data_IF_188340329644
#
_entry.id   IF_188340329644
#
_cell.length_a   1.000
_cell.length_b   1.000
_cell.length_c   1.000
_cell.angle_alpha   90.00
_cell.angle_beta   90.00
_cell.angle_gamma   90.00
#
_symmetry.space_group_name_H-M   'P 1'
#
loop_
_entity.id
_entity.type
_entity.pdbx_description
1 polymer ?
#
# COMPACT_ATOMS: atom_id res chain seq x y z
N UNK A 1 29.47 -39.98 55.91
CA UNK A 1 28.03 -40.12 54.79
C UNK A 1 27.55 -38.78 54.78
N UNK A 2 27.60 -38.00 56.08
CA UNK A 2 27.21 -36.23 56.75
C UNK A 2 28.28 -34.94 55.09
N UNK A 3 29.06 -35.69 54.49
CA UNK A 3 30.01 -34.86 53.52
C UNK A 3 29.42 -35.52 52.48
N UNK A 4 28.78 -35.88 51.90
CA UNK A 4 28.19 -36.63 50.57
C UNK A 4 26.90 -35.47 50.29
N UNK A 5 25.72 -35.41 51.72
CA UNK A 5 24.81 -34.63 51.45
C UNK A 5 25.49 -33.44 51.74
N UNK A 6 26.17 -33.01 52.06
CA UNK A 6 26.69 -31.45 52.27
C UNK A 6 26.95 -30.95 51.02
N UNK A 7 27.92 -31.75 50.11
CA UNK A 7 27.64 -31.17 48.39
C UNK A 7 26.72 -31.78 47.74
N UNK A 8 25.60 -32.47 47.82
CA UNK A 8 24.34 -32.56 47.16
C UNK A 8 23.65 -31.74 47.29
N UNK A 9 23.18 -30.99 48.80
CA UNK A 9 22.45 -29.94 48.96
C UNK A 9 23.30 -28.41 48.31
N UNK A 10 24.61 -28.76 48.04
CA UNK A 10 25.11 -27.21 48.01
C UNK A 10 24.87 -26.98 46.36
N UNK A 11 24.89 -27.96 45.49
CA UNK A 11 24.52 -28.24 44.17
C UNK A 11 23.04 -27.89 43.84
N UNK A 12 22.41 -28.63 44.55
CA UNK A 12 20.54 -28.49 44.43
C UNK A 12 20.54 -26.91 44.89
N UNK A 13 21.08 -26.54 45.68
CA UNK A 13 21.23 -24.63 46.14
C UNK A 13 21.57 -24.00 44.86
N UNK A 14 22.92 -24.32 44.38
CA UNK A 14 23.44 -23.80 43.07
C UNK A 14 22.57 -23.76 41.59
N UNK A 15 21.88 -25.27 41.84
CA UNK A 15 20.82 -25.13 40.85
C UNK A 15 19.23 -24.52 40.92
N UNK A 16 18.89 -24.30 41.69
CA UNK A 16 17.63 -23.22 42.40
C UNK A 16 17.89 -21.89 42.48
N UNK A 17 19.22 -21.48 42.36
CA UNK A 17 19.98 -20.08 42.35
C UNK A 17 19.70 -19.86 40.54
N UNK A 18 20.31 -21.02 40.03
CA UNK A 18 20.64 -20.89 38.26
C UNK A 18 18.78 -20.21 38.08
N UNK A 19 18.09 -20.66 38.21
CA UNK A 19 16.63 -20.83 37.52
C UNK A 19 15.61 -19.45 37.41
N UNK A 20 16.13 -18.48 37.91
CA UNK A 20 15.55 -17.38 37.37
C UNK A 20 16.19 -15.81 36.52
N UNK A 21 16.97 -16.34 35.62
CA UNK A 21 16.86 -15.55 34.60
C UNK A 21 16.36 -15.19 33.22
N UNK A 22 15.18 -14.43 34.03
CA UNK A 22 13.91 -13.90 32.76
C UNK A 22 14.71 -12.87 32.43
N UNK A 23 15.12 -12.96 31.25
CA UNK A 23 14.98 -12.14 30.33
C UNK A 23 13.98 -11.26 30.23
N UNK A 24 14.44 -10.06 31.07
CA UNK A 24 13.27 -8.73 31.12
C UNK A 24 12.89 -8.37 29.67
N UNK A 25 11.60 -7.57 29.45
CA UNK A 25 11.12 -7.64 28.44
C UNK A 25 9.84 -6.36 28.66
N UNK A 26 10.14 -5.73 27.65
CA UNK A 26 9.18 -4.74 26.66
C UNK A 26 8.41 -4.82 26.22
N UNK A 27 6.88 -5.05 26.08
CA UNK A 27 6.05 -5.57 25.12
C UNK A 27 5.07 -4.45 25.33
N UNK A 28 4.03 -4.83 24.44
CA UNK A 28 2.93 -3.94 24.56
C UNK A 28 1.93 -3.72 23.16
N UNK A 29 1.23 -2.80 22.90
CA UNK A 29 0.29 -2.72 21.71
C UNK A 29 0.73 -1.44 21.04
N UNK A 30 0.92 -1.64 19.51
CA UNK A 30 0.67 -0.60 18.80
C UNK A 30 -0.95 -0.04 18.16
N UNK A 31 -1.01 0.54 18.05
CA UNK A 31 -2.65 0.86 17.35
C UNK A 31 -2.73 2.76 16.66
N UNK A 32 -3.43 2.50 15.72
CA UNK A 32 -3.67 3.81 15.09
C UNK A 32 -4.52 4.81 15.91
N UNK A 33 -4.12 5.94 15.65
CA UNK A 33 -3.85 7.32 16.53
C UNK A 33 -5.86 7.42 16.25
N UNK A 34 -6.34 7.82 15.30
CA UNK A 34 -7.79 8.09 14.64
C UNK A 34 -8.40 6.69 14.58
N UNK A 35 -8.30 5.68 14.50
CA UNK A 35 -9.19 4.14 13.99
C UNK A 35 -9.03 3.65 15.67
N UNK A 36 -8.26 3.85 16.24
CA UNK A 36 -7.82 2.68 17.40
C UNK A 36 -7.76 1.66 17.25
N UNK A 37 -7.56 0.90 15.63
CA UNK A 37 -7.08 -0.34 15.22
C UNK A 37 -5.78 -0.67 15.51
N UNK A 38 -5.63 -2.10 15.73
CA UNK A 38 -4.14 -2.53 15.75
C UNK A 38 -3.36 -2.70 14.98
N UNK A 39 -2.14 -1.85 14.80
CA UNK A 39 -1.59 -1.99 14.00
C UNK A 39 -0.62 -2.99 13.67
N UNK A 40 -0.11 -3.92 12.44
CA UNK A 40 0.47 -4.80 12.29
C UNK A 40 1.96 -4.51 11.66
N UNK A 41 2.82 -5.48 11.61
CA UNK A 41 4.04 -5.14 10.94
C UNK A 41 5.11 -3.59 11.18
N UNK A 42 4.54 -2.83 12.21
CA UNK A 42 5.30 -2.00 12.94
C UNK A 42 6.48 -2.13 13.41
N UNK A 43 7.85 -1.50 12.70
CA UNK A 43 9.30 -1.83 13.30
C UNK A 43 9.15 -1.66 14.60
N UNK A 44 10.01 -1.95 15.42
CA UNK A 44 9.90 -1.27 17.25
C UNK A 44 11.29 -1.74 16.90
N UNK A 45 12.20 -0.77 16.92
CA UNK A 45 13.71 -0.99 17.43
C UNK A 45 14.48 -0.07 18.13
N UNK A 46 15.40 -0.25 19.13
CA UNK A 46 16.13 1.02 20.08
C UNK A 46 16.94 1.86 19.00
N UNK A 47 16.84 2.72 19.11
CA UNK A 47 17.51 3.91 18.48
C UNK A 47 19.31 4.04 18.14
N UNK A 48 19.58 3.33 19.67
CA UNK A 48 21.09 3.43 19.80
C UNK A 48 21.73 1.90 19.05
N UNK A 49 20.92 0.92 18.88
CA UNK A 49 21.34 0.13 17.94
C UNK A 49 20.34 -0.63 17.69
N UNK A 50 19.95 -0.22 16.27
CA UNK A 50 18.91 -0.43 15.58
C UNK A 50 19.05 -2.21 15.05
N UNK A 51 19.78 -3.23 15.16
CA UNK A 51 19.92 -4.22 14.98
C UNK A 51 18.68 -5.59 16.12
N UNK A 52 18.21 -4.02 17.31
CA UNK A 52 18.33 -5.13 18.25
C UNK A 52 16.47 -4.33 18.26
N UNK A 53 15.97 -4.99 17.69
CA UNK A 53 14.01 -4.68 17.13
C UNK A 53 13.58 -6.19 16.91
N UNK A 54 11.86 -5.68 16.84
CA UNK A 54 11.40 -6.54 16.14
C UNK A 54 10.20 -5.90 15.81
N UNK A 55 9.22 -6.91 15.02
CA UNK A 55 7.43 -6.37 14.57
C UNK A 55 6.64 -6.49 15.48
N UNK A 56 5.93 -5.92 14.96
CA UNK A 56 4.02 -6.32 15.65
C UNK A 56 3.41 -7.58 15.12
N UNK A 57 2.76 -8.00 15.64
CA UNK A 57 1.75 -9.40 15.15
C UNK A 57 0.55 -8.21 14.60
N UNK A 58 -0.35 -9.31 14.03
CA UNK A 58 -1.51 -8.87 13.25
C UNK A 58 -2.75 -8.75 14.82
N UNK A 59 -2.39 -8.61 15.86
CA UNK A 59 -3.26 -7.57 16.83
C UNK A 59 -2.73 -6.75 17.57
N UNK A 60 -1.27 -6.38 16.56
CA UNK A 60 -0.32 -5.12 17.13
C UNK A 60 0.68 -5.22 18.25
N UNK A 61 0.48 -6.37 18.93
CA UNK A 61 1.21 -6.62 19.85
C UNK A 61 3.14 -7.19 19.38
N UNK A 62 3.94 -6.54 20.36
CA UNK A 62 5.40 -6.91 20.49
C UNK A 62 5.63 -6.97 21.45
N UNK A 63 6.61 -8.06 21.83
CA UNK A 63 8.29 -8.05 22.31
C UNK A 63 9.34 -7.81 22.60
N UNK A 64 10.08 -7.11 23.00
CA UNK A 64 11.56 -6.69 22.73
C UNK A 64 12.29 -7.05 24.17
N UNK A 65 13.45 -7.45 23.96
CA UNK A 65 14.32 -7.44 25.30
C UNK A 65 14.63 -6.36 25.37
N UNK A 66 15.06 -6.07 27.19
CA UNK A 66 14.68 -4.89 27.61
C UNK A 66 16.41 -4.55 27.72
N UNK A 67 17.54 -3.54 27.38
CA UNK A 67 18.74 -3.19 27.57
C UNK A 67 18.84 -2.98 28.83
N UNK A 68 19.54 -3.62 29.19
CA UNK A 68 20.73 -3.17 30.94
C UNK A 68 20.63 -1.72 30.71
N UNK A 69 21.41 -0.70 30.29
CA UNK A 69 21.01 0.72 30.09
C UNK A 69 20.23 1.22 30.12
N UNK A 70 19.02 0.73 29.36
CA UNK A 70 17.38 1.55 28.70
C UNK A 70 17.95 1.72 27.15
N UNK A 71 17.18 3.02 26.65
CA UNK A 71 16.93 3.42 25.47
C UNK A 71 15.81 4.21 25.11
N UNK A 72 16.21 4.58 23.80
CA UNK A 72 15.21 5.13 23.29
C UNK A 72 14.60 4.21 22.34
N UNK A 73 13.23 3.64 22.51
CA UNK A 73 12.63 3.01 21.15
C UNK A 73 11.96 3.53 19.85
N UNK A 74 11.81 3.58 19.56
CA UNK A 74 11.84 4.01 17.96
C UNK A 74 10.37 2.66 17.34
N UNK A 75 9.23 3.49 17.20
CA UNK A 75 8.34 2.75 16.27
C UNK A 75 8.33 3.49 14.97
N UNK A 76 8.14 2.43 13.54
CA UNK A 76 7.78 3.22 12.66
C UNK A 76 7.40 2.33 11.57
N UNK A 77 6.62 2.77 10.82
CA UNK A 77 6.28 2.54 9.83
C UNK A 77 5.65 3.25 8.54
N UNK A 78 5.70 2.45 7.32
CA UNK A 78 5.72 3.89 5.85
C UNK A 78 4.02 3.86 6.35
N UNK A 79 3.64 5.09 6.51
CA UNK A 79 2.23 5.73 6.30
C UNK A 79 1.93 6.49 8.00
N UNK A 80 2.75 6.13 8.53
CA UNK A 80 2.84 6.35 9.89
C UNK A 80 3.83 7.09 10.83
N UNK A 81 3.55 8.64 11.48
CA UNK A 81 4.75 9.87 11.93
C UNK A 81 5.47 8.74 12.66
N UNK A 82 6.32 8.42 12.43
CA UNK A 82 7.61 7.63 13.74
C UNK A 82 7.50 8.14 14.89
N UNK A 83 7.41 7.36 15.88
CA UNK A 83 7.02 7.54 17.47
C UNK A 83 8.23 7.46 18.23
N UNK A 84 9.26 7.97 18.97
CA UNK A 84 10.32 7.85 20.17
C UNK A 84 9.77 7.46 21.52
N UNK A 85 9.84 6.52 22.41
CA UNK A 85 9.57 6.15 23.95
C UNK A 85 11.13 5.78 24.60
N UNK A 86 11.21 6.65 25.66
CA UNK A 86 12.20 6.47 26.30
C UNK A 86 11.90 5.35 27.48
N UNK A 87 12.90 3.60 27.30
CA UNK A 87 12.51 3.16 28.17
C UNK A 87 13.51 2.89 29.02
N UNK A 88 13.34 2.34 30.39
CA UNK A 88 14.16 1.78 31.58
C UNK A 88 14.70 0.27 31.30
N UNK A 89 15.62 0.05 31.94
CA UNK A 89 15.59 -1.32 32.42
C UNK A 89 14.53 -2.14 33.09
N UNK A 90 13.74 -3.16 32.72
CA UNK A 90 12.87 -4.06 33.77
C UNK A 90 11.58 -4.43 32.73
N UNK A 91 10.83 -5.48 33.21
CA UNK A 91 9.86 -5.43 32.36
C UNK A 91 9.02 -4.52 32.32
N UNK A 92 8.36 -3.83 31.35
CA UNK A 92 7.76 -2.43 30.80
C UNK A 92 6.66 -2.88 29.67
N UNK A 93 5.65 -2.49 29.93
CA UNK A 93 4.31 -2.33 29.32
C UNK A 93 4.30 -1.13 28.59
N UNK A 94 4.13 -1.30 27.34
CA UNK A 94 4.75 0.52 26.49
C UNK A 94 3.74 0.08 25.15
N UNK A 95 2.11 0.89 25.79
CA UNK A 95 1.57 0.92 24.48
C UNK A 95 1.46 2.29 23.44
N UNK A 96 1.35 2.08 22.44
CA UNK A 96 1.85 3.27 21.74
C UNK A 96 0.99 3.30 20.46
N UNK A 97 0.20 4.58 19.95
CA UNK A 97 -0.14 5.55 19.33
C UNK A 97 0.38 6.22 18.12
N UNK A 98 0.07 5.65 17.24
CA UNK A 98 1.27 6.12 15.98
C UNK A 98 0.14 6.62 15.06
N UNK A 99 0.13 8.26 14.70
CA UNK A 99 -0.25 9.11 14.11
C UNK A 99 -0.37 8.66 12.39
N UNK A 100 -1.49 8.70 11.66
CA UNK A 100 -1.24 8.10 10.29
C UNK A 100 -0.50 9.50 9.52
N UNK A 101 0.55 9.33 8.73
CA UNK A 101 1.61 10.66 8.43
C UNK A 101 0.29 11.03 7.42
N UNK A 102 -0.33 11.66 7.52
CA UNK A 102 -1.22 12.35 6.56
C UNK A 102 -0.58 13.27 5.49
N UNK A 103 0.66 13.53 5.93
CA UNK A 103 1.65 14.45 4.88
C UNK A 103 1.62 13.39 3.83
N UNK A 104 1.17 12.11 3.49
CA UNK A 104 1.01 11.62 2.18
C UNK A 104 0.27 11.46 1.40
N UNK A 105 -1.11 12.27 2.23
CA UNK A 105 -2.20 11.88 1.45
C UNK A 105 -2.75 13.54 1.38
N UNK A 106 -1.84 14.47 1.64
CA UNK A 106 -1.64 15.92 1.35
C UNK A 106 -0.87 15.86 0.05
N UNK A 107 -1.00 17.07 -0.37
CA UNK A 107 -0.36 18.12 -1.61
C UNK A 107 0.87 17.91 -1.47
N UNK A 108 1.91 17.21 -2.02
CA UNK A 108 3.35 17.23 -1.29
C UNK A 108 3.87 18.67 -1.05
N UNK A 109 3.83 19.60 -0.20
CA UNK A 109 4.29 21.11 -0.09
C UNK A 109 5.65 20.52 0.54
N UNK A 110 6.49 20.35 -0.47
CA UNK A 110 8.02 20.52 -0.05
C UNK A 110 8.73 21.92 0.03
N UNK A 111 8.88 22.73 1.38
CA UNK A 111 9.38 23.70 1.86
C UNK A 111 10.91 23.92 1.78
N UNK A 112 11.08 23.97 0.01
CA UNK A 112 12.89 24.33 -0.36
C UNK A 112 13.04 25.06 1.24
N UNK A 113 14.45 24.56 1.73
CA UNK A 113 14.49 25.54 2.71
C UNK A 113 15.73 26.56 1.24
N UNK A 114 15.55 27.33 1.35
CA UNK A 114 15.69 28.66 0.66
C UNK A 114 17.18 28.54 -0.30
N UNK A 115 17.85 27.27 -0.49
CA UNK A 115 18.85 26.97 -1.57
C UNK A 115 18.19 26.64 -2.70
N UNK A 116 18.54 27.49 -4.13
CA UNK A 116 17.67 26.83 -5.53
C UNK A 116 18.43 25.52 -5.47
N UNK A 117 17.28 24.95 -6.39
CA UNK A 117 17.50 23.20 -6.43
C UNK A 117 18.72 22.99 -7.63
N UNK A 118 19.28 22.33 -7.17
CA UNK A 118 20.48 21.82 -8.63
C UNK A 118 20.79 20.38 -8.66
N UNK A 119 20.77 20.23 -9.48
CA UNK A 119 21.06 18.49 -9.84
C UNK A 119 22.51 18.29 -9.47
N UNK A 120 23.32 19.49 -9.88
CA UNK A 120 24.72 19.09 -10.13
C UNK A 120 25.02 18.78 -8.37
N UNK A 121 26.30 17.54 -8.04
CA UNK A 121 26.46 17.62 -6.68
C UNK A 121 25.18 17.18 -5.54
N UNK A 122 24.05 16.81 -6.21
CA UNK A 122 22.79 16.48 -5.16
C UNK A 122 22.58 14.89 -4.89
N UNK A 123 22.69 14.33 -3.69
CA UNK A 123 23.02 13.37 -2.92
C UNK A 123 22.18 12.57 -3.27
N UNK A 124 20.74 13.41 -3.53
CA UNK A 124 19.40 12.44 -3.70
C UNK A 124 19.67 12.15 -5.29
N UNK A 125 19.79 13.15 -6.03
CA UNK A 125 20.16 12.67 -7.50
C UNK A 125 21.15 11.09 -8.04
N UNK A 126 22.06 11.41 -7.68
CA UNK A 126 23.28 10.14 -7.38
C UNK A 126 22.18 9.01 -6.82
N UNK A 127 21.79 9.35 -5.63
CA UNK A 127 20.97 7.99 -5.18
C UNK A 127 20.29 7.59 -6.25
N UNK A 128 19.08 8.33 -6.82
CA UNK A 128 18.54 8.00 -7.96
C UNK A 128 19.26 7.73 -9.29
N UNK A 129 20.54 7.81 -10.00
CA UNK A 129 20.68 7.54 -10.95
C UNK A 129 21.10 5.41 -10.60
N UNK A 130 21.48 5.64 -9.43
CA UNK A 130 21.59 3.89 -9.24
C UNK A 130 20.33 3.27 -8.91
N UNK A 131 19.23 3.61 -8.80
CA UNK A 131 17.40 3.43 -8.71
C UNK A 131 17.60 2.81 -10.20
N UNK A 132 17.78 3.78 -11.09
CA UNK A 132 16.69 3.74 -12.11
C UNK A 132 18.28 2.56 -13.42
N UNK A 133 19.70 2.90 -12.77
CA UNK A 133 20.35 1.72 -13.30
C UNK A 133 19.76 0.48 -13.12
N UNK A 134 19.55 0.48 -11.67
CA UNK A 134 19.22 -1.17 -11.15
C UNK A 134 18.31 -1.47 -11.58
N UNK A 135 16.97 -0.78 -11.79
CA UNK A 135 15.80 -1.13 -11.61
C UNK A 135 15.35 -2.14 -12.84
N UNK A 136 15.97 -2.31 -14.19
CA UNK A 136 15.94 -3.46 -14.93
C UNK A 136 15.95 -4.89 -14.28
N UNK A 137 16.77 -5.05 -13.52
CA UNK A 137 17.27 -6.01 -12.81
C UNK A 137 16.01 -6.69 -11.63
N UNK A 138 14.92 -5.48 -11.34
CA UNK A 138 14.03 -5.84 -11.07
C UNK A 138 12.49 -5.76 -11.30
N UNK A 139 12.82 -6.08 -13.00
CA UNK A 139 11.69 -6.01 -13.49
C UNK A 139 10.85 -7.56 -13.82
N UNK A 140 9.57 -8.23 -13.62
CA UNK A 140 9.69 -9.38 -13.58
C UNK A 140 9.63 -9.85 -14.67
N UNK A 141 10.00 -9.25 -16.12
CA UNK A 141 10.16 -9.08 -17.40
C UNK A 141 11.72 -9.94 -17.27
N UNK A 142 12.41 -9.46 -16.55
CA UNK A 142 13.81 -10.53 -16.51
C UNK A 142 14.01 -11.96 -16.52
N UNK A 143 12.32 -12.65 -15.88
CA UNK A 143 12.53 -13.63 -15.94
C UNK A 143 12.06 -14.76 -17.46
N UNK A 144 11.98 -15.99 -17.48
CA UNK A 144 11.51 -16.56 -18.64
C UNK A 144 9.84 -16.51 -18.41
N UNK A 145 9.70 -16.88 -17.36
CA UNK A 145 7.85 -17.03 -17.16
C UNK A 145 8.14 -16.40 -15.78
N UNK A 146 6.43 -15.69 -15.59
CA UNK A 146 6.29 -15.26 -14.29
C UNK A 146 4.37 -15.64 -14.40
N UNK A 147 3.75 -16.45 -13.23
CA UNK A 147 2.90 -16.19 -12.96
C UNK A 147 2.40 -15.42 -11.50
N UNK A 148 1.20 -14.69 -11.10
CA UNK A 148 0.75 -14.73 -10.00
C UNK A 148 -0.36 -14.53 -9.99
N UNK A 149 -1.01 -14.24 -8.99
CA UNK A 149 -2.91 -14.26 -8.38
C UNK A 149 -3.31 -12.80 -7.99
N UNK A 150 -3.97 -12.21 -8.53
CA UNK A 150 -4.48 -10.97 -8.17
C UNK A 150 -5.65 -10.95 -7.79
N UNK A 151 -6.01 -10.28 -6.74
CA UNK A 151 -7.07 -9.99 -5.81
C UNK A 151 -7.95 -8.63 -5.69
N UNK A 152 -8.75 -7.98 -6.64
CA UNK A 152 -8.50 -6.68 -7.08
C UNK A 152 -10.45 -6.34 -5.88
N UNK A 153 -10.67 -5.53 -5.24
CA UNK A 153 -11.80 -4.57 -4.59
C UNK A 153 -11.71 -3.30 -5.25
N UNK A 154 -12.86 -3.11 -6.05
CA UNK A 154 -12.87 -2.00 -6.09
C UNK A 154 -14.38 -1.35 -5.33
N UNK A 155 -14.45 0.02 -4.71
CA UNK A 155 -15.63 0.55 -4.04
C UNK A 155 -15.68 1.90 -5.00
N UNK A 156 -17.17 2.19 -5.19
CA UNK A 156 -17.59 3.28 -6.13
C UNK A 156 -18.67 4.43 -4.93
N UNK A 157 -18.02 5.38 -4.83
CA UNK A 157 -18.90 6.18 -3.46
C UNK A 157 -19.19 7.48 -4.38
N UNK A 158 -20.26 7.96 -4.13
CA UNK A 158 -20.91 9.86 -3.91
C UNK A 158 -19.41 10.34 -2.75
N UNK A 159 -19.40 11.51 -2.89
CA UNK A 159 -18.76 12.13 -2.13
C UNK A 159 -19.17 13.29 -1.99
N UNK A 160 -19.52 13.99 -2.46
CA UNK A 160 -20.01 15.78 -2.22
C UNK A 160 -21.13 15.96 -1.30
N UNK A 161 -20.62 14.95 -0.44
CA UNK A 161 -21.68 14.85 0.98
C UNK A 161 -21.18 16.21 1.87
N UNK A 162 -22.62 16.50 2.67
CA UNK A 162 -22.14 17.28 3.70
C UNK A 162 -23.24 17.33 4.64
N UNK A 163 -23.43 17.03 5.69
CA UNK A 163 -23.90 16.56 7.06
C UNK A 163 -25.68 18.07 7.34
N UNK A 164 -25.49 19.15 6.35
CA UNK A 164 -26.50 19.83 5.75
C UNK A 164 -27.55 19.38 4.49
N UNK A 165 -26.63 18.73 3.54
CA UNK A 165 -26.71 18.04 2.46
C UNK A 165 -27.73 16.52 3.02
N UNK A 166 -27.05 15.99 3.87
CA UNK A 166 -27.84 14.54 4.19
C UNK A 166 -29.07 14.90 5.21
N UNK A 167 -29.53 16.18 5.77
CA UNK A 167 -30.74 16.63 6.48
C UNK A 167 -31.67 16.98 5.27
N UNK A 168 -31.14 17.05 4.18
CA UNK A 168 -32.48 17.47 3.04
C UNK A 168 -32.80 16.14 1.79
N UNK A 169 -33.86 16.70 1.27
CA UNK A 169 -34.51 16.26 -0.16
C UNK A 169 -34.09 14.23 0.12
N UNK A 170 -33.41 13.61 -0.60
CA UNK A 170 -33.83 12.20 -0.91
C UNK A 170 -32.76 11.78 0.33
N UNK A 171 -32.30 12.21 1.15
CA UNK A 171 -31.16 11.58 2.60
C UNK A 171 -32.30 11.78 3.34
N UNK A 172 -33.17 13.16 3.55
CA UNK A 172 -33.93 12.98 4.36
C UNK A 172 -35.49 12.06 4.45
N UNK A 173 -35.42 11.95 3.14
CA UNK A 173 -36.89 10.72 2.73
C UNK A 173 -36.48 9.43 3.22
N UNK A 174 -35.24 9.39 2.72
CA UNK A 174 -34.77 7.56 2.92
C UNK A 174 -33.63 7.52 4.15
N UNK A 175 -34.06 7.40 5.28
CA UNK A 175 -32.53 7.34 6.72
C UNK A 175 -31.47 6.41 5.83
N UNK A 176 -32.19 5.02 5.61
CA UNK A 176 -31.66 3.83 5.05
C UNK A 176 -30.00 4.42 4.49
N UNK A 177 -30.16 5.41 3.49
CA UNK A 177 -28.92 5.79 2.95
C UNK A 177 -28.30 6.71 4.21
N UNK A 178 -28.51 7.57 4.95
CA UNK A 178 -28.11 7.83 6.17
C UNK A 178 -27.15 6.89 6.57
N UNK A 179 -27.53 5.76 7.06
CA UNK A 179 -26.71 4.52 7.57
C UNK A 179 -25.48 4.34 7.20
N UNK A 180 -25.82 4.41 5.60
CA UNK A 180 -24.57 4.04 4.90
C UNK A 180 -23.67 4.58 4.23
N UNK A 181 -23.60 6.23 4.85
CA UNK A 181 -22.50 6.90 4.85
C UNK A 181 -21.19 6.82 5.82
N UNK A 182 -20.06 6.60 4.75
CA UNK A 182 -19.16 6.47 6.09
C UNK A 182 -18.52 7.79 5.70
N UNK A 183 -17.11 7.57 6.17
CA UNK A 183 -15.88 8.34 6.16
C UNK A 183 -14.44 7.90 5.41
N UNK A 184 -14.26 8.71 4.02
CA UNK A 184 -13.04 8.04 3.41
C UNK A 184 -11.88 8.22 4.34
N UNK A 185 -11.16 7.30 4.06
CA UNK A 185 -9.61 7.50 4.75
C UNK A 185 -8.88 8.06 4.57
N UNK A 186 -9.08 7.82 2.85
CA UNK A 186 -7.82 8.71 2.25
C UNK A 186 -8.52 10.27 2.08
N UNK A 187 -9.78 10.58 1.87
CA UNK A 187 -9.87 12.12 1.37
C UNK A 187 -10.54 12.99 2.92
N UNK A 188 -10.90 12.21 3.97
CA UNK A 188 -12.23 12.51 4.95
C UNK A 188 -12.81 13.29 4.77
N UNK A 189 -13.51 12.83 3.56
CA UNK A 189 -14.77 13.54 2.99
C UNK A 189 -16.03 12.46 3.33
N UNK A 190 -16.73 12.91 3.67
CA UNK A 190 -18.06 12.21 3.58
C UNK A 190 -18.84 11.44 2.16
N UNK A 191 -18.71 9.80 2.20
CA UNK A 191 -18.91 9.39 1.00
C UNK A 191 -20.38 8.12 1.42
N UNK A 192 -20.92 7.80 0.45
CA UNK A 192 -22.14 7.27 0.25
C UNK A 192 -21.40 6.04 -0.78
N UNK A 193 -21.40 5.25 -0.36
CA UNK A 193 -20.68 3.71 -1.48
C UNK A 193 -22.21 3.51 -2.34
N UNK A 194 -21.99 3.53 -3.38
CA UNK A 194 -23.13 3.22 -4.30
C UNK A 194 -22.85 1.57 -5.37
N UNK A 195 -21.66 1.32 -5.35
CA UNK A 195 -21.08 -0.33 -5.67
C UNK A 195 -19.85 -0.55 -5.04
N UNK A 196 -20.20 -1.54 -5.10
CA UNK A 196 -18.71 -3.04 -5.18
C UNK A 196 -18.26 -3.84 -5.81
N UNK A 197 -17.42 -3.98 -6.13
CA UNK A 197 -16.70 -5.61 -7.17
C UNK A 197 -15.54 -6.09 -6.56
N UNK A 198 -15.71 -7.25 -7.01
CA UNK A 198 -14.60 -7.93 -6.93
C UNK A 198 -14.11 -8.62 -7.78
N UNK A 199 -12.69 -8.66 -8.05
CA UNK A 199 -12.29 -9.90 -9.34
C UNK A 199 -11.39 -10.32 -8.56
N UNK A 200 -11.27 -11.64 -9.54
CA UNK A 200 -9.80 -12.49 -8.58
C UNK A 200 -9.48 -12.78 -9.95
N UNK A 201 -8.49 -13.02 -10.55
CA UNK A 201 -7.63 -12.80 -11.67
C UNK A 201 -6.72 -13.86 -11.50
N UNK A 202 -5.44 -14.48 -12.79
CA UNK A 202 -4.58 -14.60 -12.62
C UNK A 202 -3.73 -14.27 -13.63
N UNK A 203 -2.45 -13.61 -13.54
CA UNK A 203 -1.34 -13.24 -14.79
C UNK A 203 -0.31 -14.62 -14.93
N UNK A 204 -0.71 -14.92 -16.02
CA UNK A 204 0.74 -15.33 -16.78
C UNK A 204 1.74 -14.66 -17.95
N UNK A 205 2.83 -14.98 -17.54
CA UNK A 205 3.70 -14.42 -18.59
C UNK A 205 4.69 -15.14 -19.23
N UNK A 206 5.08 -15.30 -20.38
CA UNK A 206 6.14 -15.42 -20.70
C UNK A 206 7.15 -15.15 -22.06
N UNK A 207 8.12 -14.91 -21.72
CA UNK A 207 9.31 -14.02 -22.31
C UNK A 207 9.51 -13.89 -23.88
N UNK A 208 9.93 -15.70 -24.28
CA UNK A 208 9.88 -16.36 -25.65
C UNK A 208 9.22 -16.92 -26.38
N UNK A 209 8.10 -17.05 -27.19
CA UNK A 209 7.74 -15.55 -27.80
C UNK A 209 7.19 -14.41 -26.56
N UNK A 210 7.04 -13.33 -26.85
CA UNK A 210 6.36 -12.71 -25.48
C UNK A 210 4.93 -12.68 -25.56
N UNK A 211 4.40 -13.01 -24.63
CA UNK A 211 3.03 -13.32 -24.38
C UNK A 211 2.89 -12.74 -22.72
N UNK A 212 1.60 -12.28 -22.41
CA UNK A 212 0.83 -12.14 -21.18
C UNK A 212 -0.43 -12.04 -21.21
N UNK A 213 -1.02 -12.42 -20.08
CA UNK A 213 -2.23 -13.01 -20.32
C UNK A 213 -2.96 -12.44 -18.74
N UNK A 214 -3.86 -12.48 -18.91
CA UNK A 214 -5.35 -12.29 -17.72
C UNK A 214 -6.01 -12.91 -17.75
N UNK A 215 -5.96 -14.44 -16.92
CA UNK A 215 -7.42 -15.38 -16.36
C UNK A 215 -8.58 -14.83 -15.64
N UNK A 216 -9.18 -14.21 -15.35
CA UNK A 216 -10.43 -13.61 -14.74
C UNK A 216 -11.16 -15.17 -13.87
N UNK A 217 -10.95 -15.24 -13.11
CA UNK A 217 -11.60 -16.55 -12.46
C UNK A 217 -12.89 -16.27 -12.04
N UNK A 218 -12.99 -15.08 -11.34
CA UNK A 218 -14.19 -15.07 -10.85
C UNK A 218 -14.29 -13.46 -10.77
N UNK A 219 -15.57 -12.56 -10.88
CA UNK A 219 -15.93 -11.15 -10.73
C UNK A 219 -17.55 -11.44 -9.50
N UNK A 220 -17.68 -10.47 -8.88
CA UNK A 220 -18.80 -10.21 -8.14
C UNK A 220 -19.21 -8.93 -8.30
N UNK A 221 -20.15 -8.46 -8.71
CA UNK A 221 -20.69 -7.09 -8.73
C UNK A 221 -21.69 -6.92 -8.67
N UNK A 222 -22.49 -5.68 -8.33
CA UNK A 222 -23.47 -5.33 -7.84
C UNK A 222 -24.24 -4.01 -9.63
N UNK A 223 -23.76 -4.71 -10.56
CA UNK A 223 -24.15 -4.01 -12.03
C UNK A 223 -23.59 -2.97 -12.12
N UNK A 224 -22.22 -2.20 -11.82
CA UNK A 224 -21.69 -1.40 -11.93
C UNK A 224 -21.18 -1.09 -13.16
N UNK A 225 -21.36 -2.39 -14.27
CA UNK A 225 -21.18 -2.45 -15.50
C UNK A 225 -21.65 -2.20 -16.44
N UNK A 226 -22.95 -1.56 -16.33
CA UNK A 226 -23.66 -0.61 -17.29
C UNK A 226 -23.53 1.06 -17.07
N UNK A 227 -22.37 1.49 -15.92
CA UNK A 227 -22.20 2.52 -16.04
C UNK A 227 -21.10 2.71 -16.95
N UNK A 228 -20.38 1.68 -16.94
CA UNK A 228 -19.16 1.55 -17.62
C UNK A 228 -19.38 1.58 -19.47
N UNK A 229 -20.88 0.77 -19.91
CA UNK A 229 -20.82 0.64 -21.27
C UNK A 229 -22.04 2.38 -22.14
N UNK A 230 -22.09 2.99 -20.95
CA UNK A 230 -22.52 4.28 -21.73
C UNK A 230 -21.54 4.79 -22.86
N UNK A 231 -20.88 4.57 -23.06
CA UNK A 231 -19.27 5.43 -24.02
C UNK A 231 -19.06 6.39 -23.84
N UNK A 232 -19.24 7.20 -22.80
CA UNK A 232 -19.31 8.89 -22.66
C UNK A 232 -17.87 8.81 -22.04
N UNK A 233 -17.61 10.18 -21.09
CA UNK A 233 -16.59 10.56 -21.15
C UNK A 233 -15.64 9.85 -19.86
N UNK A 234 -17.02 9.79 -18.72
CA UNK A 234 -16.79 8.75 -17.47
C UNK A 234 -16.09 7.77 -17.83
N UNK A 235 -17.17 7.10 -18.43
CA UNK A 235 -16.96 5.42 -19.27
C UNK A 235 -15.03 5.07 -19.11
N UNK A 236 -14.69 6.38 -19.89
CA UNK A 236 -13.45 6.46 -20.54
C UNK A 236 -12.21 6.43 -19.42
N UNK A 237 -12.48 7.28 -18.08
CA UNK A 237 -12.09 7.75 -17.47
C UNK A 237 -11.47 6.63 -16.56
N UNK A 238 -13.03 6.06 -16.38
CA UNK A 238 -13.19 4.89 -14.99
C UNK A 238 -12.24 3.34 -15.45
N UNK A 239 -12.42 3.46 -17.04
CA UNK A 239 -11.40 2.16 -17.77
C UNK A 239 -10.22 2.56 -17.20
N UNK A 240 -9.69 3.74 -17.79
CA UNK A 240 -8.18 4.10 -17.66
C UNK A 240 -7.84 3.79 -15.52
N UNK A 241 -9.22 3.85 -14.91
CA UNK A 241 -8.29 3.73 -13.28
C UNK A 241 -8.59 2.09 -13.16
N UNK A 242 -8.64 1.23 -13.82
CA UNK A 242 -8.42 -0.13 -14.10
C UNK A 242 -7.41 -0.09 -14.48
N UNK A 243 -6.42 0.61 -15.09
CA UNK A 243 -5.62 -0.31 -15.62
C UNK A 243 -4.16 -0.69 -14.76
N UNK A 244 -3.36 -1.34 -14.62
CA UNK A 244 -2.49 -1.74 -13.55
C UNK A 244 -1.32 -0.37 -14.17
N UNK A 245 -0.88 -0.03 -13.01
CA UNK A 245 0.43 0.83 -12.80
C UNK A 245 1.65 -0.06 -12.54
N UNK A 246 2.98 -0.11 -13.49
CA UNK A 246 3.92 -0.69 -13.15
C UNK A 246 5.59 0.55 -13.23
N UNK A 247 5.71 1.17 -12.07
CA UNK A 247 6.50 1.80 -11.71
C UNK A 247 7.90 1.58 -12.46
N UNK A 248 8.05 0.36 -12.62
CA UNK A 248 9.36 0.19 -13.64
C UNK A 248 9.79 0.25 -14.92
N UNK A 249 8.05 0.67 -15.77
CA UNK A 249 8.31 0.97 -16.70
C UNK A 249 8.61 2.65 -17.04
N UNK A 250 9.16 2.82 -17.93
CA UNK A 250 9.74 4.11 -18.06
C UNK A 250 8.39 5.44 -18.29
N UNK A 251 7.31 5.25 -18.82
CA UNK A 251 6.08 6.19 -18.53
C UNK A 251 4.92 5.08 -18.15
N UNK A 252 4.02 5.91 -17.33
CA UNK A 252 2.66 5.07 -17.11
C UNK A 252 1.69 5.41 -17.51
N UNK A 253 0.89 5.27 -18.16
CA UNK A 253 -0.37 5.34 -18.98
C UNK A 253 -1.49 5.31 -18.70
N UNK A 254 -2.15 6.44 -18.07
CA UNK A 254 -2.89 6.73 -17.03
C UNK A 254 -3.84 8.03 -17.75
N UNK A 255 -5.25 7.82 -17.18
CA UNK A 255 -6.08 8.64 -17.96
C UNK A 255 -5.89 9.38 -19.40
N UNK A 256 -5.20 8.49 -20.50
CA UNK A 256 -5.37 9.04 -21.71
C UNK A 256 -3.88 10.15 -21.79
N UNK A 257 -3.44 9.79 -20.56
CA UNK A 257 -2.07 10.97 -20.89
C UNK A 257 -0.88 9.40 -20.55
N UNK A 258 0.32 10.28 -21.00
CA UNK A 258 1.73 9.47 -20.36
C UNK A 258 2.16 10.25 -19.47
N UNK A 259 2.67 9.61 -18.24
CA UNK A 259 3.43 10.20 -16.60
C UNK A 259 4.78 9.81 -17.26
N UNK A 260 6.03 10.36 -17.22
CA UNK A 260 6.83 10.35 -16.29
C UNK A 260 6.79 9.38 -15.27
N UNK A 261 7.51 7.61 -15.21
CA UNK A 261 7.43 7.65 -13.93
C UNK A 261 8.81 8.36 -13.27
N UNK A 262 8.29 7.47 -11.31
CA UNK A 262 9.18 8.42 -10.92
C UNK A 262 10.73 7.24 -10.68
N UNK A 263 10.96 6.31 -11.28
CA UNK A 263 12.05 5.69 -11.52
C UNK A 263 12.24 5.44 -13.11
N UNK A 264 11.73 5.90 -14.16
CA UNK A 264 11.93 5.81 -15.58
C UNK A 264 13.16 6.64 -15.64
N UNK A 265 13.62 6.15 -17.08
CA UNK A 265 14.85 5.86 -17.22
C UNK A 265 15.03 7.88 -17.29
N UNK A 266 14.13 8.69 -18.10
CA UNK A 266 14.16 10.00 -18.10
C UNK A 266 13.60 11.11 -16.54
N UNK A 267 13.58 10.16 -15.61
CA UNK A 267 13.02 10.53 -14.36
C UNK A 267 13.63 11.63 -13.88
N UNK A 268 14.92 11.45 -13.57
CA UNK A 268 16.02 12.69 -13.51
C UNK A 268 15.80 14.49 -13.86
N UNK A 269 15.72 14.06 -15.36
CA UNK A 269 15.27 15.40 -15.81
C UNK A 269 14.23 16.32 -16.08
N UNK A 270 12.82 14.74 -15.36
CA UNK A 270 11.80 15.25 -15.34
C UNK A 270 11.25 16.04 -13.86
N UNK A 271 11.82 14.92 -12.77
CA UNK A 271 11.52 15.31 -11.21
C UNK A 271 12.34 15.91 -10.66
N UNK A 272 12.35 17.00 -9.38
CA UNK A 272 13.52 17.42 -8.54
C UNK A 272 13.20 15.78 -7.28
N UNK A 273 14.45 15.89 -6.86
CA UNK A 273 14.16 14.81 -5.79
C UNK A 273 14.97 15.16 -4.81
N UNK A 274 14.29 15.63 -3.44
CA UNK A 274 14.93 16.03 -2.23
C UNK A 274 15.08 14.11 -1.56
N UNK A 275 15.98 14.33 -0.45
CA UNK A 275 16.79 13.28 0.46
C UNK A 275 15.78 13.53 1.61
N UNK A 276 14.84 13.18 2.17
CA UNK A 276 14.30 13.41 3.19
C UNK A 276 15.25 12.75 4.59
N UNK A 277 15.17 11.43 5.27
CA UNK A 277 15.72 10.28 6.07
C UNK A 277 15.67 9.54 5.56
N UNK A 278 16.33 8.57 6.87
CA UNK A 278 16.72 7.07 6.75
C UNK A 278 16.06 6.30 7.86
N UNK A 279 14.97 5.06 7.15
CA UNK A 279 14.25 4.76 8.06
C UNK A 279 14.21 3.62 7.75
N UNK A 280 14.18 2.80 8.58
CA UNK A 280 13.82 0.88 8.96
C UNK A 280 12.45 0.69 8.39
N UNK A 281 12.48 -0.09 7.19
CA UNK A 281 10.95 -0.49 6.81
C UNK A 281 10.87 -2.14 6.84
N UNK A 282 10.24 -2.70 7.75
CA UNK A 282 10.59 -4.46 7.75
C UNK A 282 11.96 -4.75 8.04
N UNK A 283 12.25 -3.88 8.92
CA UNK A 283 14.03 -4.34 9.14
C UNK A 283 14.57 -4.27 8.14
N UNK A 284 14.48 -3.53 7.29
CA UNK A 284 14.96 -2.73 6.29
C UNK A 284 15.53 -1.45 6.38
N UNK A 285 16.90 -1.09 6.32
CA UNK A 285 17.16 0.70 5.93
C UNK A 285 16.89 0.69 4.80
N UNK A 286 16.05 1.92 4.94
CA UNK A 286 15.30 2.52 3.23
C UNK A 286 15.49 4.00 3.29
N UNK A 287 16.16 4.32 2.28
CA UNK A 287 16.17 5.83 2.24
C UNK A 287 14.77 6.26 1.56
N UNK A 288 14.33 7.40 2.49
CA UNK A 288 13.27 7.97 1.85
C UNK A 288 13.63 9.20 0.79
N UNK A 289 13.10 9.03 -0.18
CA UNK A 289 12.94 10.09 -1.09
C UNK A 289 11.81 11.10 -1.63
N UNK A 290 11.65 12.55 -1.41
CA UNK A 290 10.53 13.20 -2.21
C UNK A 290 10.78 13.32 -3.46
N UNK A 291 10.24 12.72 -4.44
CA UNK A 291 10.26 13.89 -6.24
C UNK A 291 8.81 15.07 -6.09
N UNK A 292 8.94 15.67 -7.35
CA UNK A 292 8.20 16.71 -7.90
C UNK A 292 8.72 16.82 -9.10
N UNK A 293 7.46 17.39 -9.61
CA UNK A 293 7.67 17.93 -11.51
C UNK A 293 8.93 18.56 -10.73
N UNK A 294 9.80 19.40 -12.08
CA UNK A 294 10.69 20.49 -12.21
C UNK A 294 10.11 21.28 -12.33
N UNK A 295 8.75 21.41 -13.02
CA UNK A 295 7.84 22.12 -13.62
C UNK A 295 6.44 22.04 -13.24
N UNK A 296 5.69 23.22 -11.97
CA UNK A 296 4.57 22.62 -12.03
C UNK A 296 3.72 22.81 -12.68
N UNK A 297 3.86 23.17 -14.07
CA UNK A 297 3.17 22.94 -14.90
C UNK A 297 2.91 21.80 -15.62
N UNK A 298 3.80 20.68 -15.24
CA UNK A 298 3.95 19.65 -16.45
C UNK A 298 3.04 18.86 -15.75
N UNK A 299 2.59 17.87 -16.42
CA UNK A 299 1.92 16.56 -16.26
C UNK A 299 2.79 15.35 -15.33
N UNK A 300 2.85 15.70 -14.37
CA UNK A 300 3.49 14.37 -13.46
C UNK A 300 3.03 14.38 -11.85
N UNK A 301 3.16 13.33 -11.44
CA UNK A 301 2.81 12.89 -10.40
C UNK A 301 4.27 13.53 -9.07
N UNK A 302 3.94 14.05 -7.95
CA UNK A 302 4.26 14.00 -6.67
C UNK A 302 4.13 13.03 -5.91
N UNK A 303 5.08 12.29 -5.04
CA UNK A 303 5.29 11.59 -4.54
C UNK A 303 6.19 11.15 -3.54
N UNK A 304 6.34 10.03 -2.79
CA UNK A 304 7.17 9.70 -1.96
C UNK A 304 8.21 8.41 -2.85
N UNK A 305 9.46 8.08 -2.44
CA UNK A 305 10.01 6.43 -2.78
C UNK A 305 10.80 5.80 -1.76
N UNK A 306 10.80 5.01 -1.31
CA UNK A 306 10.94 4.08 0.07
C UNK A 306 11.99 3.20 -0.69
N UNK A 307 13.73 3.46 -0.54
CA UNK A 307 14.13 2.66 -1.44
C UNK A 307 15.10 2.29 -0.48
N UNK A 308 15.64 0.33 -0.47
CA UNK A 308 16.39 -0.13 0.30
C UNK A 308 18.20 0.76 -0.15
N UNK A 309 18.44 0.94 1.02
CA UNK A 309 19.91 1.27 1.25
C UNK A 309 21.03 -0.02 1.41
N UNK A 310 20.70 -0.50 0.24
CA UNK A 310 21.71 -1.72 -0.25
C UNK A 310 21.79 -1.86 -1.88
N UNK A 311 22.58 -3.23 -2.28
CA UNK A 311 23.17 -3.17 -3.71
C UNK A 311 22.08 -3.85 -4.56
N UNK A 312 21.07 -3.50 -4.19
CA UNK A 312 20.05 -4.11 -4.95
C UNK A 312 18.95 -2.70 -5.30
N UNK A 313 19.07 -1.66 -4.41
CA UNK A 313 18.09 -0.41 -4.74
C UNK A 313 16.39 -0.61 -5.03
N UNK A 314 16.18 -1.62 -4.82
CA UNK A 314 15.02 -1.84 -4.88
C UNK A 314 13.89 -1.00 -4.22
N UNK A 315 12.87 -0.66 -5.22
CA UNK A 315 11.96 -0.02 -4.40
C UNK A 315 11.26 -0.74 -3.03
N UNK A 316 10.59 -0.48 -2.20
CA UNK A 316 9.74 -1.17 -0.98
C UNK A 316 8.72 -0.58 -0.85
N UNK A 317 8.63 0.33 -1.45
CA UNK A 317 7.10 1.69 -1.09
C UNK A 317 7.29 2.99 -2.07
N UNK A 318 6.21 3.13 -2.95
CA UNK A 318 6.10 4.17 -3.94
C UNK A 318 4.75 4.34 -3.73
N UNK A 319 4.90 6.18 -3.28
CA UNK A 319 3.32 6.64 -3.12
C UNK A 319 3.49 7.88 -4.63
N UNK A 320 2.26 7.78 -5.03
CA UNK A 320 2.36 9.14 -6.08
C UNK A 320 1.01 9.80 -6.32
N UNK A 321 0.93 10.94 -6.08
CA UNK A 321 -0.17 11.65 -6.11
C UNK A 321 -0.29 12.97 -7.42
N UNK A 322 -1.32 12.56 -8.08
CA UNK A 322 -1.75 14.02 -8.50
C UNK A 322 -2.59 14.86 -8.24
N UNK A 323 -2.40 16.09 -8.26
CA UNK A 323 -3.04 17.06 -7.78
C UNK A 323 -4.20 17.93 -9.05
N UNK A 324 -4.97 18.37 -8.56
CA UNK A 324 -6.30 19.06 -8.81
C UNK A 324 -5.48 19.68 -10.45
N UNK A 325 -4.29 20.62 -9.58
CA UNK A 325 -3.65 21.42 -10.49
C UNK A 325 -3.02 21.08 -11.68
N UNK A 326 -2.80 19.44 -12.13
CA UNK A 326 -2.34 19.09 -13.21
C UNK A 326 -3.11 19.25 -14.60
N UNK A 327 -4.44 19.80 -14.49
CA UNK A 327 -5.27 19.97 -15.43
C UNK A 327 -5.79 18.68 -16.20
N UNK A 328 -5.71 17.58 -15.67
CA UNK A 328 -6.60 16.25 -16.09
C UNK A 328 -8.09 16.45 -15.81
N UNK A 329 -8.65 16.53 -16.80
CA UNK A 329 -10.21 17.01 -16.78
C UNK A 329 -10.75 15.70 -15.92
N UNK A 330 -11.45 16.40 -15.48
CA UNK A 330 -12.32 15.46 -13.96
C UNK A 330 -12.06 15.04 -12.75
N UNK A 331 -10.83 14.78 -13.02
CA UNK A 331 -10.03 14.47 -11.68
C UNK A 331 -9.74 15.37 -10.99
N UNK A 332 -9.87 15.66 -9.36
CA UNK A 332 -9.76 16.71 -8.16
C UNK A 332 -8.27 16.04 -7.58
N UNK A 333 -8.21 14.83 -7.80
CA UNK A 333 -6.96 14.08 -7.01
C UNK A 333 -6.74 12.68 -7.08
N UNK A 334 -5.84 11.97 -7.49
CA UNK A 334 -5.83 10.75 -7.29
C UNK A 334 -4.59 10.40 -6.39
N UNK A 335 -4.92 9.38 -5.80
CA UNK A 335 -3.45 8.52 -4.84
C UNK A 335 -3.20 7.04 -5.27
N UNK A 336 -2.26 6.67 -5.28
CA UNK A 336 -1.51 5.41 -5.60
C UNK A 336 -0.36 5.27 -4.98
N UNK A 337 -0.78 3.82 -3.87
CA UNK A 337 0.21 2.81 -2.64
C UNK A 337 0.65 1.95 -3.37
N UNK A 338 1.44 1.75 -3.89
CA UNK A 338 2.38 0.45 -4.36
C UNK A 338 3.26 0.30 -3.41
N UNK A 339 3.36 -1.24 -2.67
CA UNK A 339 4.32 -1.74 -1.77
C UNK A 339 4.78 -3.08 -2.61
N UNK A 340 5.64 -2.76 -2.48
CA UNK A 340 6.97 -4.69 -2.45
C UNK A 340 7.37 -5.15 -1.63
N UNK A 341 7.03 -6.66 -1.86
CA UNK A 341 8.28 -7.32 -0.96
C UNK A 341 9.12 -8.36 -1.53
N UNK A 342 10.09 -8.83 -1.18
CA UNK A 342 11.35 -10.20 -1.72
C UNK A 342 10.67 -11.51 -1.30
N UNK A 343 10.32 -11.74 -2.51
CA UNK A 343 9.79 -13.35 -2.28
C UNK A 343 11.12 -14.22 -1.69
N UNK A 344 11.38 -15.27 -1.32
CA UNK A 344 12.43 -16.40 -0.86
C UNK A 344 13.27 -16.29 -1.91
N UNK A 345 13.04 -16.62 -3.16
CA UNK A 345 13.66 -16.63 -4.12
C UNK A 345 14.59 -15.04 -4.53
N UNK A 346 14.78 -14.39 -3.74
CA UNK A 346 15.20 -12.90 -3.70
C UNK A 346 14.35 -11.64 -4.93
N UNK A 347 13.55 -12.02 -5.80
CA UNK A 347 13.25 -11.56 -6.49
C UNK A 347 12.10 -10.03 -5.92
N UNK A 348 12.03 -8.88 -5.78
CA UNK A 348 11.15 -7.91 -5.72
C UNK A 348 9.85 -8.04 -5.99
N UNK A 349 8.70 -8.07 -5.45
CA UNK A 349 7.46 -8.16 -6.90
C UNK A 349 6.61 -6.95 -5.65
N UNK A 350 5.30 -6.83 -6.69
CA UNK A 350 4.32 -5.81 -6.11
C UNK A 350 3.46 -6.52 -5.50
N UNK A 351 3.16 -6.38 -4.32
CA UNK A 351 2.41 -6.86 -2.81
C UNK A 351 1.06 -6.45 -3.54
N UNK A 352 0.90 -4.98 -3.23
CA UNK A 352 -0.39 -3.67 -2.89
C UNK A 352 -0.18 -2.75 -3.88
N UNK A 353 -1.46 -2.76 -4.37
CA UNK A 353 -1.50 -1.49 -4.91
C UNK A 353 -2.97 -1.05 -4.99
N UNK A 354 -2.89 0.12 -3.79
CA UNK A 354 -3.86 1.02 -3.81
C UNK A 354 -4.10 2.31 -4.18
N UNK A 355 -5.49 2.47 -4.75
CA UNK A 355 -5.94 3.77 -5.85
C UNK A 355 -7.39 4.41 -4.95
N UNK A 356 -7.30 5.94 -4.87
CA UNK A 356 -8.31 6.48 -4.57
C UNK A 356 -8.35 7.62 -5.50
N UNK A 357 -9.20 7.44 -6.42
CA UNK A 357 -9.24 8.93 -7.55
C UNK A 357 -10.61 9.52 -7.19
N UNK A 358 -10.95 11.17 -6.84
CA UNK A 358 -11.86 11.96 -6.67
C UNK A 358 -12.06 12.50 -8.20
N UNK A 359 -13.53 12.41 -8.67
CA UNK A 359 -13.91 13.01 -9.60
C UNK A 359 -14.90 14.25 -9.49
N UNK A 360 -14.59 14.96 -10.32
CA UNK A 360 -15.79 15.87 -10.31
C UNK A 360 -16.91 15.42 -11.49
N UNK A 361 -17.90 15.10 -11.18
CA UNK A 361 -19.13 14.98 -12.43
C UNK A 361 -19.32 15.75 -13.24
N UNK A 362 -19.78 17.16 -13.02
CA UNK A 362 -20.33 18.00 -13.84
C UNK A 362 -20.26 19.50 -13.26
N UNK A 363 -19.82 20.27 -14.27
CA UNK A 363 -20.62 21.89 -14.07
C UNK A 363 -21.88 21.96 -13.70
N UNK A 364 -22.80 21.25 -13.51
CA UNK A 364 -24.44 21.00 -13.13
C UNK A 364 -23.76 20.87 -11.66
N UNK A 365 -24.36 21.59 -10.78
CA UNK A 365 -24.31 21.42 -8.94
C UNK A 365 -25.31 20.77 -8.44
N UNK A 366 -25.90 19.72 -9.48
CA UNK A 366 -27.14 18.74 -8.98
C UNK A 366 -26.64 17.29 -7.94
N UNK A 367 -25.52 17.05 -8.60
CA UNK A 367 -24.98 15.56 -8.80
C UNK A 367 -23.63 15.69 -8.16
N UNK A 368 -23.31 15.09 -7.20
CA UNK A 368 -22.06 15.05 -6.16
C UNK A 368 -20.68 14.79 -6.99
N UNK A 369 -19.45 14.85 -6.53
CA UNK A 369 -18.37 14.21 -7.42
C UNK A 369 -18.54 12.76 -6.93
N UNK A 370 -17.70 11.73 -7.86
CA UNK A 370 -17.26 10.08 -7.65
C UNK A 370 -16.10 10.04 -6.91
N UNK A 371 -16.32 9.07 -6.14
CA UNK A 371 -14.81 8.36 -5.68
C UNK A 371 -14.95 7.30 -5.60
N UNK A 372 -13.49 6.92 -6.47
CA UNK A 372 -13.57 5.48 -6.97
C UNK A 372 -12.79 5.08 -5.83
N UNK A 373 -12.24 3.67 -5.02
CA UNK A 373 -11.27 3.35 -4.31
C UNK A 373 -11.27 1.95 -5.11
N UNK A 374 -9.93 1.75 -5.23
CA UNK A 374 -9.35 -0.04 -5.27
C UNK A 374 -8.17 -0.21 -4.71
N UNK A 375 -8.30 -1.51 -4.02
CA UNK A 375 -7.70 -2.23 -3.46
C UNK A 375 -7.15 -3.49 -4.20
N UNK A 376 -6.02 -3.35 -4.92
CA UNK A 376 -5.07 -4.77 -5.16
C UNK A 376 -4.29 -5.69 -4.27
N UNK A 377 -4.29 -6.75 -4.19
CA UNK A 377 -3.27 -7.51 -3.44
C UNK A 377 -2.77 -8.55 -4.61
N UNK A 378 -1.92 -8.63 -4.75
CA UNK A 378 -0.86 -9.65 -5.63
C UNK A 378 -0.62 -11.01 -4.70
N UNK A 379 -0.56 -12.10 -4.90
CA UNK A 379 0.23 -13.58 -4.57
C UNK A 379 0.32 -14.73 -5.25
N UNK A 380 1.06 -15.40 -4.48
CA UNK A 380 0.71 -16.55 -5.36
C UNK A 380 2.19 -16.57 -6.44
N UNK A 381 2.92 -15.90 -6.55
CA UNK A 381 4.15 -15.57 -7.62
C UNK A 381 5.03 -16.64 -7.90
N UNK A 382 4.95 -17.29 -8.86
CA UNK A 382 6.18 -18.53 -9.51
C UNK A 382 6.45 -18.09 -10.59
N UNK A 383 7.56 -19.20 -10.80
CA UNK A 383 8.74 -18.59 -12.01
C UNK A 383 8.92 -19.61 -12.85
N UNK A 384 7.98 -21.00 -12.43
CA UNK A 384 8.32 -22.24 -12.95
C UNK A 384 7.82 -22.21 -14.44
N UNK A 385 7.95 -22.62 -15.23
CA UNK A 385 7.55 -23.16 -17.27
C UNK A 385 5.94 -23.12 -16.92
N UNK A 386 5.34 -22.59 -17.78
CA UNK A 386 3.59 -22.35 -17.79
C UNK A 386 3.70 -23.13 -18.74
N UNK A 387 1.96 -23.86 -18.87
CA UNK A 387 1.91 -24.75 -20.06
C UNK A 387 1.30 -23.83 -21.47
N UNK A 388 2.03 -24.46 -22.29
CA UNK A 388 1.99 -23.47 -23.89
C UNK A 388 0.68 -23.22 -24.40
N UNK A 389 -0.38 -24.44 -23.80
CA UNK A 389 -1.93 -24.32 -24.35
C UNK A 389 -2.27 -23.19 -24.36
N UNK A 390 -2.03 -22.41 -22.68
CA UNK A 390 -2.84 -21.20 -21.75
C UNK A 390 -2.35 -19.81 -22.96
N UNK A 391 -1.48 -20.25 -23.60
CA UNK A 391 -0.71 -18.95 -24.71
C UNK A 391 -1.56 -18.70 -26.11
N UNK A 392 -1.87 -20.36 -26.16
CA UNK A 392 -2.59 -20.00 -27.70
C UNK A 392 -4.15 -19.81 -27.47
N UNK A 393 -4.89 -19.52 -26.09
CA UNK A 393 -6.06 -18.99 -26.52
C UNK A 393 -6.19 -17.07 -26.33
N UNK A 394 -7.17 -17.06 -27.52
CA UNK A 394 -7.53 -15.96 -28.22
C UNK A 394 -7.46 -14.61 -26.74
N UNK A 395 -6.75 -13.29 -27.30
CA UNK A 395 -6.92 -12.53 -26.86
C UNK A 395 -5.64 -11.99 -25.42
N UNK A 396 -5.58 -11.16 -24.50
CA UNK A 396 -4.61 -10.58 -23.63
C UNK A 396 -5.44 -11.06 -22.10
N UNK A 397 -7.13 -11.18 -22.41
CA UNK A 397 -8.24 -10.80 -21.09
C UNK A 397 -8.75 -12.31 -21.59
N UNK A 398 -9.02 -13.22 -20.82
CA UNK A 398 -9.54 -14.71 -20.84
C UNK A 398 -10.83 -14.55 -19.88
N UNK A 399 -11.97 -15.05 -19.95
CA UNK A 399 -12.45 -14.90 -18.98
C UNK A 399 -13.09 -16.65 -18.51
N UNK A 400 -13.29 -16.59 -17.40
CA UNK A 400 -13.70 -18.43 -17.23
C UNK A 400 -14.92 -18.14 -17.19
N UNK A 401 -15.85 -19.09 -18.00
CA UNK A 401 -16.96 -19.55 -17.97
C UNK A 401 -18.31 -19.13 -16.92
N UNK A 402 -17.59 -19.60 -15.70
CA UNK A 402 -18.47 -19.34 -14.56
C UNK A 402 -17.40 -18.25 -13.39
N UNK A 403 -16.95 -17.25 -14.33
CA UNK A 403 -16.18 -16.16 -13.51
C UNK A 403 -17.56 -15.56 -12.61
N UNK A 404 -19.10 -15.25 -12.43
CA UNK A 404 -20.24 -15.03 -12.52
C UNK A 404 -20.72 -15.80 -11.47
N UNK A 405 -20.51 -17.38 -11.51
CA UNK A 405 -21.15 -17.98 -10.37
C UNK A 405 -20.35 -18.30 -9.40
N UNK A 406 -19.30 -17.84 -9.20
CA UNK A 406 -18.69 -18.21 -8.04
C UNK A 406 -19.47 -18.73 -6.76
N UNK A 407 -19.21 -19.99 -6.21
CA UNK A 407 -19.45 -19.68 -4.71
C UNK A 407 -18.75 -18.74 -3.55
N UNK A 408 -19.57 -18.35 -2.58
CA UNK A 408 -18.73 -17.75 -1.36
C UNK A 408 -18.13 -18.39 -0.56
N UNK A 409 -17.57 -20.23 -0.94
CA UNK A 409 -16.91 -20.77 -0.04
C UNK A 409 -15.06 -20.30 -1.69
N UNK A 410 -16.01 -20.05 -2.43
CA UNK A 410 -14.28 -19.49 -3.29
C UNK A 410 -14.16 -18.40 -2.91
N UNK A 411 -15.03 -16.97 -2.48
CA UNK A 411 -14.91 -15.95 -2.41
C UNK A 411 -14.00 -16.11 -0.94
N UNK A 412 -14.42 -16.69 0.09
CA UNK A 412 -13.85 -16.96 1.34
C UNK A 412 -12.23 -17.24 0.93
N UNK A 413 -11.78 -18.01 0.06
CA UNK A 413 -10.69 -18.65 -0.11
C UNK A 413 -9.81 -17.96 -0.76
N UNK A 414 -10.38 -16.85 -1.69
CA UNK A 414 -9.48 -15.85 -2.52
C UNK A 414 -9.17 -14.58 -2.28
N UNK A 415 -10.56 -14.10 -1.21
CA UNK A 415 -10.57 -12.82 -0.60
C UNK A 415 -9.55 -12.67 0.48
N UNK A 416 -8.77 -11.28 0.00
CA UNK A 416 -7.26 -11.18 0.46
C UNK A 416 -7.64 -10.09 1.53
N UNK A 417 -8.68 -8.81 1.10
CA UNK A 417 -9.35 -7.60 2.11
C UNK A 417 -11.12 -7.59 2.80
N UNK A 418 -11.32 -7.58 3.74
CA UNK A 418 -12.34 -7.56 4.39
C UNK A 418 -13.32 -6.90 4.12
N UNK A 419 -14.60 -7.31 4.01
CA UNK A 419 -15.51 -6.77 3.42
C UNK A 419 -16.34 -5.45 4.37
N UNK A 420 -16.81 -4.80 4.54
CA UNK A 420 -17.46 -4.19 5.15
C UNK A 420 -18.78 -4.52 5.51
N UNK A 421 -19.62 -3.87 6.24
CA UNK A 421 -21.01 -4.36 6.40
C UNK A 421 -21.46 -3.54 5.26
N UNK A 422 -21.14 -2.15 4.70
CA UNK A 422 -22.09 -1.85 3.25
C UNK A 422 -21.46 -2.60 2.22
N UNK A 423 -20.36 -2.90 2.34
CA UNK A 423 -19.60 -3.85 0.82
C UNK A 423 -20.11 -4.88 1.06
N UNK A 424 -20.94 -5.94 1.74
CA UNK A 424 -21.26 -7.06 1.90
C UNK A 424 -22.99 -6.62 1.33
N UNK A 425 -23.44 -5.92 2.01
CA UNK A 425 -25.08 -5.48 1.57
C UNK A 425 -25.11 -5.02 0.31
N UNK A 426 -23.80 -4.16 -0.48
CA UNK A 426 -23.69 -4.02 -2.05
C UNK A 426 -23.84 -5.19 -2.85
N UNK A 427 -23.04 -6.10 -2.45
CA UNK A 427 -22.45 -7.28 -3.16
C UNK A 427 -23.40 -8.43 -3.18
N UNK A 428 -24.76 -8.31 -2.14
CA UNK A 428 -25.93 -9.02 -1.78
C UNK A 428 -27.44 -8.31 -2.60
N UNK A 429 -26.96 -7.30 -2.88
CA UNK A 429 -28.26 -6.66 -3.86
C UNK A 429 -27.92 -6.74 -5.33
N UNK A 430 -27.91 -8.47 -5.74
CA UNK A 430 -28.66 -8.30 -7.38
C UNK A 430 -29.42 -7.64 -8.21
N UNK A 431 -29.57 -6.61 -8.64
CA UNK A 431 -30.26 -5.62 -9.30
C UNK A 431 -31.22 -6.82 -10.21
#
# INVERSE_FOLDING_TARGET
MKQRYSKILILILLILAASNVFAQQIKGVVTDSVTHEPLMYISVYYQEKKDMGTITNIDGEYSLEARRNGGTLVFSAVGYISKTVKVNYGNQTVNVQLAPDNVILNEVVVKPKKEKYSRKNNPAVEFMKKVIEHKKAQALEVNEYYQYDKYEKMKMSINDLTPEKLEKGIYKKYSFLRDQVEVSETTNKLILPISVQETASQTIFRKDPESKKTIIKGKNSNGIEEFFSTGDMLGTVLKDVFADINIYDDEIRLLQQRFVSPIGSNAISFYKYYLMDTLMVDRRECVHLTFVPQNSQDFGFTGHLYVLKDSTYAVQKCTMNLPKKTGVNFVNRMDIVQQYEQLPNGNWVLADDDMTVDLSWSSNKTVGGLQVERTTKYSNYKFDPIEQRLFRLKGSVIKEADMLSKSDEYWASVRQVPLTKTDSLKLSVTL
#
